data_IF_880815691720
#
_entry.id   IF_880815691720
#
_cell.length_a   1.000
_cell.length_b   1.000
_cell.length_c   1.000
_cell.angle_alpha   90.00
_cell.angle_beta   90.00
_cell.angle_gamma   90.00
#
_symmetry.space_group_name_H-M   'P 1'
#
loop_
_entity.id
_entity.type
_entity.pdbx_description
1 polymer ?
#
# COMPACT_ATOMS: atom_id res chain seq x y z
N UNK A 1 -2.27 -25.94 -2.95
CA UNK A 1 -1.49 -25.42 -2.52
C UNK A 1 -0.63 -25.56 -0.91
N UNK A 2 0.89 -25.75 -1.43
CA UNK A 2 1.56 -26.69 0.25
C UNK A 2 2.31 -25.42 0.63
N UNK A 3 2.58 -25.59 1.95
CA UNK A 3 3.01 -24.63 2.81
C UNK A 3 4.39 -24.19 2.61
N UNK A 4 5.20 -24.55 2.11
CA UNK A 4 6.41 -24.55 1.06
C UNK A 4 6.11 -23.25 0.26
N UNK A 5 5.45 -23.27 -0.88
CA UNK A 5 4.84 -22.45 -1.35
C UNK A 5 3.95 -21.35 -1.18
N UNK A 6 3.25 -21.66 -0.18
CA UNK A 6 2.50 -20.43 0.61
C UNK A 6 3.58 -19.53 1.16
N UNK A 7 4.84 -20.15 1.74
CA UNK A 7 5.57 -19.33 2.25
C UNK A 7 7.01 -18.18 1.60
N UNK A 8 6.85 -19.23 0.40
CA UNK A 8 7.42 -18.63 -0.62
C UNK A 8 6.92 -16.95 -1.53
N UNK A 9 5.50 -17.26 -1.44
CA UNK A 9 5.02 -16.39 -1.86
C UNK A 9 4.73 -15.40 -0.87
N UNK A 10 5.00 -15.37 0.60
CA UNK A 10 4.53 -14.74 2.11
C UNK A 10 5.86 -13.92 1.99
N UNK A 11 7.66 -14.71 1.88
CA UNK A 11 8.45 -13.86 1.42
C UNK A 11 8.65 -12.83 0.15
N UNK A 12 8.17 -12.82 -1.10
CA UNK A 12 7.88 -12.08 -1.98
C UNK A 12 7.21 -10.83 -1.62
N UNK A 13 6.22 -10.24 -0.83
CA UNK A 13 6.17 -9.15 -0.26
C UNK A 13 6.74 -8.53 1.13
N UNK A 14 7.18 -7.64 0.98
CA UNK A 14 8.49 -6.89 1.84
C UNK A 14 7.50 -5.23 2.08
N UNK A 15 8.50 -4.80 3.60
CA UNK A 15 7.36 -3.71 4.27
C UNK A 15 8.33 -2.71 3.37
N UNK A 16 7.61 -1.91 2.41
CA UNK A 16 8.09 -0.48 1.95
C UNK A 16 8.20 0.57 3.04
N UNK A 17 7.41 0.78 4.13
CA UNK A 17 7.30 1.39 5.17
C UNK A 17 5.80 1.33 5.82
N UNK A 18 5.80 2.32 6.90
CA UNK A 18 4.39 3.00 7.43
C UNK A 18 4.61 4.17 7.92
N UNK A 19 3.26 4.65 8.11
CA UNK A 19 2.87 6.08 7.94
C UNK A 19 1.51 5.57 9.38
N UNK A 20 1.50 6.98 10.15
CA UNK A 20 -0.03 7.51 10.96
C UNK A 20 -0.75 8.40 9.96
N UNK A 21 -2.08 8.53 10.73
CA UNK A 21 -2.85 9.43 10.06
C UNK A 21 -3.52 10.18 10.94
N UNK A 22 -2.80 11.24 11.58
CA UNK A 22 -3.78 11.99 12.76
C UNK A 22 -4.65 12.54 12.52
N UNK A 23 -5.51 12.54 11.78
CA UNK A 23 -6.88 13.23 11.44
C UNK A 23 -8.10 11.80 11.58
N UNK A 24 -7.41 10.64 11.44
CA UNK A 24 -8.73 9.76 11.42
C UNK A 24 -7.72 8.93 12.78
N UNK A 25 -6.79 9.10 13.28
CA UNK A 25 -6.54 8.25 13.85
C UNK A 25 -5.91 6.65 13.24
N UNK A 26 -5.47 6.67 12.52
CA UNK A 26 -4.95 5.28 11.78
C UNK A 26 -3.25 5.11 11.54
N UNK A 27 -3.15 3.97 11.77
CA UNK A 27 -1.57 3.49 11.35
C UNK A 27 -1.96 2.43 9.81
N UNK A 28 -1.00 2.83 9.32
CA UNK A 28 -1.03 1.63 7.82
C UNK A 28 0.45 1.21 7.44
N UNK A 29 0.83 0.28 6.93
CA UNK A 29 1.63 -0.53 6.25
C UNK A 29 1.59 -0.20 5.14
N UNK A 30 2.53 -0.13 4.32
CA UNK A 30 2.81 -0.05 3.08
C UNK A 30 3.73 -1.49 2.52
N UNK A 31 3.25 -2.54 1.87
CA UNK A 31 3.98 -3.90 1.17
C UNK A 31 3.76 -3.77 -0.26
N UNK A 32 5.21 -4.27 -0.70
CA UNK A 32 5.54 -4.02 -2.05
C UNK A 32 5.99 -5.78 -2.48
N UNK A 33 5.99 -6.09 -3.78
CA UNK A 33 6.49 -7.04 -4.39
C UNK A 33 7.70 -6.82 -4.57
N UNK A 34 8.58 -7.57 -4.89
CA UNK A 34 9.68 -7.63 -5.24
C UNK A 34 10.79 -6.43 -6.21
N UNK A 35 9.52 -6.14 -6.82
CA UNK A 35 9.66 -5.09 -7.93
C UNK A 35 9.52 -4.24 -7.15
N UNK A 36 8.97 -3.48 -6.66
CA UNK A 36 8.29 -2.48 -6.05
C UNK A 36 8.93 -2.44 -5.40
N UNK A 37 9.63 -3.51 -4.33
CA UNK A 37 11.07 -3.00 -3.07
C UNK A 37 12.33 -2.93 -3.67
N UNK A 38 12.51 -3.75 -4.90
CA UNK A 38 13.81 -2.77 -5.15
C UNK A 38 13.94 -1.49 -5.57
N UNK A 39 12.49 -0.90 -6.64
CA UNK A 39 12.79 0.11 -6.68
C UNK A 39 12.67 1.11 -5.12
N UNK A 40 12.11 1.05 -4.13
CA UNK A 40 11.89 1.74 -2.98
C UNK A 40 13.39 1.56 -2.52
N UNK A 41 14.32 0.74 -2.99
CA UNK A 41 15.75 1.10 -1.99
C UNK A 41 16.57 1.23 -3.33
N UNK A 42 16.40 1.53 -4.24
CA UNK A 42 17.19 1.69 -5.37
C UNK A 42 18.20 3.22 -5.14
N UNK A 43 18.33 3.65 -4.02
CA UNK A 43 18.86 4.68 -3.65
C UNK A 43 18.74 5.75 -5.20
N UNK A 44 17.73 6.46 -5.76
CA UNK A 44 17.76 7.11 -6.58
C UNK A 44 17.42 8.45 -6.60
N UNK A 45 17.72 9.12 -7.16
CA UNK A 45 17.46 10.62 -7.11
C UNK A 45 15.61 11.29 -6.85
N UNK A 46 14.86 10.28 -7.88
CA UNK A 46 13.20 10.35 -8.09
C UNK A 46 12.86 8.73 -8.07
N UNK A 47 12.40 8.28 -7.57
CA UNK A 47 11.39 7.55 -6.76
C UNK A 47 10.63 7.06 -8.09
N UNK A 48 11.17 5.80 -8.84
CA UNK A 48 9.78 5.32 -9.95
C UNK A 48 9.73 4.09 -9.98
N UNK A 49 8.92 3.30 -10.34
CA UNK A 49 7.82 2.25 -10.21
C UNK A 49 7.74 1.78 -11.16
N UNK A 50 8.61 0.84 -11.64
CA UNK A 50 8.77 -0.28 -12.61
C UNK A 50 7.45 -0.92 -13.23
N UNK A 51 6.85 -1.22 -14.48
CA UNK A 51 6.14 -2.11 -14.49
C UNK A 51 6.25 -3.71 -14.10
N UNK A 52 4.77 -3.70 -13.52
CA UNK A 52 4.26 -4.96 -12.47
C UNK A 52 4.46 -4.60 -11.02
N UNK A 53 5.33 -3.35 -10.90
CA UNK A 53 5.27 -2.83 -9.26
C UNK A 53 4.00 -3.34 -9.23
N UNK A 54 3.84 -4.13 -7.62
CA UNK A 54 2.74 -3.77 -6.67
C UNK A 54 2.66 -3.14 -5.31
N UNK A 55 1.76 -2.62 -5.19
CA UNK A 55 1.83 -1.98 -3.57
C UNK A 55 0.70 -2.36 -2.76
N UNK A 56 0.80 -2.92 -1.80
CA UNK A 56 -0.45 -3.04 -1.27
C UNK A 56 -0.61 -2.28 0.40
N UNK A 57 -1.74 -1.47 0.50
CA UNK A 57 -1.51 -0.81 2.09
C UNK A 57 -2.81 -1.37 3.18
N UNK A 58 -2.25 -1.56 4.42
CA UNK A 58 -3.34 -2.92 5.31
C UNK A 58 -3.64 -0.94 6.20
N UNK A 59 -4.44 -0.67 7.00
CA UNK A 59 -4.98 -0.23 7.25
C UNK A 59 -5.61 -0.63 8.87
N UNK A 60 -5.25 0.04 9.72
CA UNK A 60 -5.99 -0.44 11.23
C UNK A 60 -6.27 1.12 12.17
N UNK A 61 -7.20 1.26 12.71
CA UNK A 61 -7.55 1.78 14.15
C UNK A 61 -5.89 1.89 14.79
N UNK A 62 -5.70 2.93 15.56
CA UNK A 62 -4.25 2.98 16.75
C UNK A 62 -5.49 2.24 17.99
N UNK A 63 -4.62 1.86 18.85
CA UNK A 63 -4.93 1.17 20.19
C UNK A 63 -3.63 1.38 21.26
N UNK A 64 -4.31 1.73 22.34
CA UNK A 64 -2.87 1.76 23.07
C UNK A 64 -2.55 0.57 23.85
N UNK A 65 -1.58 -0.49 23.89
CA UNK A 65 -0.74 -1.81 24.54
C UNK A 65 -1.26 -1.63 25.61
N UNK A 66 -2.41 -2.66 25.92
CA UNK A 66 -2.40 -2.83 27.20
C UNK A 66 -1.12 -3.12 28.04
N UNK A 67 0.00 -4.34 27.47
CA UNK A 67 1.19 -3.87 28.98
C UNK A 67 1.89 -3.28 28.48
N UNK A 68 2.24 -2.52 27.50
CA UNK A 68 3.30 -1.20 27.71
C UNK A 68 2.39 0.30 27.14
N UNK A 69 1.88 1.22 28.13
CA UNK A 69 1.22 1.78 27.48
C UNK A 69 1.42 3.28 26.93
N UNK A 70 2.59 3.02 26.77
CA UNK A 70 3.32 4.05 25.83
C UNK A 70 3.44 3.92 24.38
N UNK A 71 2.78 2.35 23.89
CA UNK A 71 3.00 2.14 22.34
C UNK A 71 1.76 2.03 22.33
N UNK A 72 2.10 2.38 20.78
CA UNK A 72 0.57 2.07 20.11
C UNK A 72 0.89 0.93 19.55
N UNK A 73 -0.41 0.39 19.01
CA UNK A 73 -0.66 -0.98 18.32
C UNK A 73 -1.68 -1.32 17.69
N UNK A 74 -1.71 -1.71 16.10
CA UNK A 74 -3.36 -1.98 15.42
C UNK A 74 -3.71 -2.33 16.21
N UNK A 75 -4.95 -1.97 16.47
CA UNK A 75 -6.40 -2.48 16.38
C UNK A 75 -7.44 -2.84 15.58
N UNK A 76 -8.65 -1.83 15.51
CA UNK A 76 -9.56 -2.47 14.15
C UNK A 76 -8.61 -2.20 13.02
N UNK A 77 -8.72 -3.70 12.19
CA UNK A 77 -8.87 -3.55 10.95
C UNK A 77 -10.06 -2.63 10.10
N UNK A 78 -9.43 -1.73 9.42
CA UNK A 78 -10.36 -0.84 8.47
C UNK A 78 -10.54 -1.14 6.81
N UNK A 79 -9.68 -1.19 6.31
CA UNK A 79 -9.31 -1.73 5.01
C UNK A 79 -8.16 -1.81 4.83
N UNK A 80 -7.79 -3.00 3.17
CA UNK A 80 -6.41 -2.96 2.55
C UNK A 80 -6.62 -2.39 1.28
N UNK A 81 -5.66 -2.08 0.43
CA UNK A 81 -6.08 -1.20 -0.88
C UNK A 81 -4.49 -1.56 -1.82
N UNK A 82 -4.47 -1.70 -2.75
CA UNK A 82 -3.86 -2.08 -3.62
C UNK A 82 -3.64 -1.61 -4.87
N UNK A 83 -2.17 -1.15 -5.18
CA UNK A 83 -2.02 -0.22 -6.69
C UNK A 83 -0.70 -1.42 -7.67
N UNK A 84 -1.08 -1.50 -8.68
CA UNK A 84 -0.32 -2.14 -9.61
C UNK A 84 0.04 -1.11 -10.77
N UNK A 85 1.03 -1.07 -11.09
CA UNK A 85 1.73 -0.60 -12.31
C UNK A 85 1.73 -1.28 -13.46
N UNK A 86 0.87 -1.00 -14.75
CA UNK A 86 0.45 -1.72 -15.84
C UNK A 86 0.43 -0.11 -16.85
N UNK A 87 1.31 0.40 -17.36
CA UNK A 87 1.31 2.09 -17.99
C UNK A 87 0.21 1.33 -19.24
N UNK A 88 0.09 0.42 -19.73
CA UNK A 88 -0.60 0.41 -21.13
C UNK A 88 -2.08 0.23 -20.44
N UNK A 89 -2.38 -0.80 -19.57
CA UNK A 89 -3.76 -1.55 -19.25
C UNK A 89 -4.15 -0.27 -18.35
N UNK A 90 -3.46 0.73 -17.62
CA UNK A 90 -3.84 1.58 -16.59
C UNK A 90 -3.65 3.14 -17.58
N UNK A 91 -3.44 3.54 -18.82
CA UNK A 91 -3.23 4.68 -19.16
C UNK A 91 -4.10 5.83 -19.13
N UNK A 92 -5.26 5.48 -18.48
CA UNK A 92 -6.56 6.55 -17.61
C UNK A 92 -6.27 6.95 -16.67
N UNK A 93 -5.80 6.35 -15.73
CA UNK A 93 -5.24 6.39 -14.05
C UNK A 93 -4.01 6.64 -14.46
N UNK A 94 -2.98 7.24 -15.10
CA UNK A 94 -1.57 7.37 -15.19
C UNK A 94 -0.69 6.22 -14.87
N UNK A 95 -1.34 4.97 -15.55
CA UNK A 95 -0.50 3.88 -15.16
C UNK A 95 -0.44 2.94 -13.97
N UNK A 96 -1.67 3.13 -13.17
CA UNK A 96 -1.75 2.50 -12.30
C UNK A 96 -3.18 2.29 -11.78
N UNK A 97 -3.39 0.97 -11.70
CA UNK A 97 -4.79 0.59 -11.22
C UNK A 97 -4.86 0.42 -9.75
N UNK A 98 -6.18 0.42 -9.39
CA UNK A 98 -6.46 0.92 -7.96
C UNK A 98 -7.41 -0.31 -7.74
N UNK A 99 -7.36 -0.84 -6.60
CA UNK A 99 -8.75 -1.54 -5.78
C UNK A 99 -8.19 -1.41 -4.35
N UNK A 100 -9.52 -1.42 -3.36
CA UNK A 100 -10.05 -1.18 -2.27
C UNK A 100 -10.37 -1.95 -1.62
N UNK A 101 -10.80 -2.81 -0.56
CA UNK A 101 -11.55 -3.28 0.45
C UNK A 101 -11.70 -3.38 2.03
N UNK A 102 -12.78 -3.03 2.54
CA UNK A 102 -13.08 -2.23 3.45
C UNK A 102 -13.59 -3.80 4.53
N UNK A 103 -12.97 -3.61 5.94
CA UNK A 103 -13.14 -4.88 7.15
C UNK A 103 -12.49 -5.78 6.67
N UNK A 104 -12.77 -6.67 7.47
CA UNK A 104 -12.11 -8.39 7.54
C UNK A 104 -12.70 -9.32 6.48
N UNK A 105 -13.89 -8.59 6.83
CA UNK A 105 -14.70 -9.55 5.23
C UNK A 105 -14.47 -9.21 3.83
N UNK A 106 -13.34 -8.23 3.72
CA UNK A 106 -12.67 -7.87 2.22
C UNK A 106 -13.55 -7.42 1.44
N UNK A 107 -14.84 -6.49 1.60
CA UNK A 107 -15.65 -6.24 0.86
C UNK A 107 -15.24 -5.53 -0.45
N UNK A 108 -15.52 -5.26 -1.59
CA UNK A 108 -15.12 -4.48 -2.21
C UNK A 108 -15.84 -3.26 -2.25
N UNK A 109 -14.67 -2.17 -2.26
CA UNK A 109 -15.18 -0.75 -2.34
C UNK A 109 -16.02 0.10 -3.88
N UNK A 110 -17.03 0.49 -3.85
CA UNK A 110 -17.44 1.00 -4.79
C UNK A 110 -18.55 0.24 -5.01
N UNK A 111 -19.57 0.64 -6.08
CA UNK A 111 -20.66 -0.05 -6.60
C UNK A 111 -19.96 -0.98 -7.66
N UNK A 112 -18.67 -0.39 -8.46
CA UNK A 112 -18.32 -0.60 -9.69
C UNK A 112 -16.77 -0.11 -10.18
N UNK A 113 -16.72 0.22 -11.28
CA UNK A 113 -15.05 0.31 -11.71
C UNK A 113 -14.87 1.70 -11.56
N UNK A 114 -15.70 2.46 -11.32
CA UNK A 114 -15.66 4.39 -11.27
C UNK A 114 -14.96 5.08 -10.22
N UNK A 115 -14.93 4.24 -8.86
CA UNK A 115 -14.13 4.85 -7.91
C UNK A 115 -13.16 4.91 -8.06
N UNK A 116 -12.50 4.25 -8.98
CA UNK A 116 -10.84 4.39 -9.26
C UNK A 116 -10.15 5.85 -9.99
N UNK A 117 -11.05 6.19 -10.56
CA UNK A 117 -10.90 7.69 -10.71
C UNK A 117 -10.57 8.65 -9.63
N UNK A 118 -11.88 8.41 -8.60
CA UNK A 118 -11.38 8.87 -7.37
C UNK A 118 -10.12 8.78 -6.52
N UNK A 119 -9.50 7.81 -6.49
CA UNK A 119 -8.29 7.45 -6.51
C UNK A 119 -7.44 7.76 -6.96
N UNK A 120 -7.33 7.86 -8.54
CA UNK A 120 -6.33 8.40 -9.25
C UNK A 120 -6.09 9.86 -9.24
N UNK A 121 -7.35 10.56 -9.22
CA UNK A 121 -7.20 11.94 -9.03
C UNK A 121 -6.82 12.26 -7.38
N UNK A 122 -6.79 12.06 -6.37
CA UNK A 122 -5.86 11.74 -4.98
C UNK A 122 -4.74 11.59 -5.23
N UNK A 123 -4.32 10.75 -6.25
CA UNK A 123 -2.79 10.37 -6.07
C UNK A 123 -2.30 11.01 -7.02
N UNK A 124 -2.65 12.39 -7.63
CA UNK A 124 -1.86 13.26 -8.46
C UNK A 124 -1.36 14.02 -7.76
N UNK A 125 -1.81 14.20 -6.52
CA UNK A 125 -0.90 15.10 -5.25
C UNK A 125 0.37 14.81 -5.12
N UNK A 126 0.27 13.57 -5.33
CA UNK A 126 2.30 12.52 -5.40
C UNK A 126 2.55 12.25 -7.09
N UNK A 127 2.37 12.92 -7.67
CA UNK A 127 3.10 13.16 -9.31
C UNK A 127 4.61 13.23 -9.23
N UNK A 128 5.20 13.74 -8.36
CA UNK A 128 6.64 13.75 -7.26
C UNK A 128 7.46 12.72 -7.54
N UNK A 129 6.51 11.81 -7.13
CA UNK A 129 7.16 10.59 -6.70
C UNK A 129 6.35 9.35 -7.08
N UNK A 130 6.20 9.55 -8.71
CA UNK A 130 4.83 9.00 -9.28
C UNK A 130 3.88 7.87 -9.02
N UNK A 131 3.30 9.26 -8.28
CA UNK A 131 1.86 9.06 -7.78
C UNK A 131 1.70 8.01 -6.63
N UNK A 132 3.18 8.03 -6.08
CA UNK A 132 3.13 7.09 -4.88
C UNK A 132 3.37 7.87 -3.55
N UNK A 133 2.61 8.21 -2.07
CA UNK A 133 3.09 8.73 -1.14
C UNK A 133 3.66 8.13 -0.41
N UNK A 134 3.67 6.98 -0.50
CA UNK A 134 4.76 6.64 0.44
C UNK A 134 6.28 6.69 0.50
N UNK A 135 6.53 6.94 1.76
CA UNK A 135 8.33 7.13 1.91
C UNK A 135 8.61 5.77 2.44
N UNK A 136 9.91 5.00 1.78
CA UNK A 136 10.21 4.22 1.66
C UNK A 136 10.92 4.54 3.53
N UNK A 137 10.67 3.13 4.46
CA UNK A 137 11.71 3.39 5.72
C UNK A 137 12.93 2.46 4.99
N UNK A 138 13.95 3.50 6.25
CA UNK A 138 15.17 3.39 6.07
C UNK A 138 15.37 2.07 6.96
N UNK A 139 16.45 0.95 5.68
CA UNK A 139 16.47 -0.30 6.74
C UNK A 139 17.89 0.08 6.71
N UNK A 140 18.73 -0.76 7.71
CA UNK A 140 20.37 -1.15 7.93
C UNK A 140 20.59 -2.17 6.68
#
# INVERSE_FOLDING_TARGET
MDLTTFIKYLIKILNIGTSIRNDNNTQRVILGNSIAIRAARAKTDKLHWPEGAILAKLVWKNETLATWKAATVPGDFMHAEIMVRDTKKYSATKGWGYARWTGLDLKPHGQNSSFVETCANCHKAAQNTAFVFTQPARLP
#
